data_IF_662336696950
#
_entry.id   IF_662336696950
#
_cell.length_a   1.000
_cell.length_b   1.000
_cell.length_c   1.000
_cell.angle_alpha   90.00
_cell.angle_beta   90.00
_cell.angle_gamma   90.00
#
_symmetry.space_group_name_H-M   'P 1'
#
loop_
_entity.id
_entity.type
_entity.pdbx_description
1 polymer ?
#
# COMPACT_ATOMS: atom_id res chain seq x y z
N UNK A 1 12.56 -36.06 25.50
CA UNK A 1 10.80 -35.96 24.56
C UNK A 1 10.54 -34.78 24.78
N UNK A 2 10.81 -33.93 23.96
CA UNK A 2 9.84 -32.71 23.32
C UNK A 2 8.46 -32.45 23.34
N UNK A 3 8.10 -32.42 24.66
CA UNK A 3 6.39 -32.38 24.47
C UNK A 3 5.82 -31.31 23.94
N UNK A 4 5.57 -31.41 22.65
CA UNK A 4 4.89 -30.43 21.79
C UNK A 4 3.11 -30.11 22.31
N UNK A 5 2.97 -28.93 22.81
CA UNK A 5 1.55 -28.72 23.15
C UNK A 5 0.50 -28.37 22.02
N UNK A 6 0.46 -29.56 20.66
CA UNK A 6 0.07 -29.33 19.90
C UNK A 6 -1.66 -29.67 20.02
N UNK A 7 -2.19 -28.30 19.53
CA UNK A 7 -3.98 -28.69 19.99
C UNK A 7 -4.10 -29.67 17.80
N UNK A 8 -5.72 -29.99 18.26
CA UNK A 8 -6.09 -30.64 17.29
C UNK A 8 -6.44 -30.17 16.08
N UNK A 9 -6.47 -30.98 15.00
CA UNK A 9 -6.88 -30.31 13.59
C UNK A 9 -8.63 -29.56 13.98
N UNK A 10 -9.06 -30.35 14.49
CA UNK A 10 -10.53 -29.80 14.81
C UNK A 10 -10.72 -28.29 15.44
N UNK A 11 -10.00 -28.18 16.56
CA UNK A 11 -9.49 -27.25 17.12
C UNK A 11 -9.33 -25.83 16.66
N UNK A 12 -8.33 -26.23 15.69
CA UNK A 12 -7.11 -24.96 14.94
C UNK A 12 -8.19 -24.93 13.54
N UNK A 13 -9.23 -25.73 13.17
CA UNK A 13 -10.38 -25.70 12.13
C UNK A 13 -11.30 -24.58 12.91
N UNK A 14 -11.97 -24.90 13.77
CA UNK A 14 -13.22 -23.98 14.41
C UNK A 14 -12.41 -22.88 14.93
N UNK A 15 -11.36 -22.31 15.70
CA UNK A 15 -10.37 -21.44 15.64
C UNK A 15 -10.33 -20.14 14.72
N UNK A 16 -10.06 -20.91 13.69
CA UNK A 16 -9.96 -19.90 12.12
C UNK A 16 -11.51 -19.83 11.60
N UNK A 17 -11.96 -21.35 11.34
CA UNK A 17 -13.59 -20.22 11.04
C UNK A 17 -13.92 -19.33 11.94
N UNK A 18 -13.99 -19.20 13.22
CA UNK A 18 -14.62 -18.37 14.11
C UNK A 18 -13.85 -16.92 14.11
N UNK A 19 -12.59 -16.86 13.71
CA UNK A 19 -11.65 -16.03 13.84
C UNK A 19 -12.11 -14.92 12.25
N UNK A 20 -12.69 -15.81 11.46
CA UNK A 20 -13.26 -15.58 9.65
C UNK A 20 -14.77 -14.58 9.95
N UNK A 21 -15.42 -15.13 10.73
CA UNK A 21 -16.93 -14.74 11.25
C UNK A 21 -16.95 -13.84 12.03
N UNK A 22 -16.15 -13.74 12.58
CA UNK A 22 -15.96 -12.14 13.79
C UNK A 22 -15.63 -11.05 12.47
N UNK A 23 -14.38 -11.41 12.32
CA UNK A 23 -13.96 -9.92 11.03
C UNK A 23 -15.10 -9.99 9.95
N UNK A 24 -16.15 -10.72 9.48
CA UNK A 24 -16.65 -10.84 8.03
C UNK A 24 -18.29 -9.87 8.77
N UNK A 25 -18.33 -10.13 10.51
CA UNK A 25 -19.61 -9.35 10.90
C UNK A 25 -19.38 -7.93 11.35
N UNK A 26 -18.63 -7.61 10.98
CA UNK A 26 -18.21 -6.13 10.80
C UNK A 26 -18.52 -5.86 9.80
N UNK A 27 -19.48 -6.29 8.87
CA UNK A 27 -19.69 -5.77 7.59
C UNK A 27 -21.32 -6.07 7.58
N UNK A 28 -21.82 -5.02 8.03
CA UNK A 28 -23.66 -5.57 7.93
C UNK A 28 -24.27 -4.83 6.57
N UNK A 29 -24.54 -5.62 5.58
CA UNK A 29 -24.96 -5.40 3.96
C UNK A 29 -26.75 -5.15 4.43
N UNK A 30 -27.36 -4.25 4.87
CA UNK A 30 -29.02 -3.98 4.60
C UNK A 30 -29.32 -3.73 3.06
N UNK A 31 -28.96 -5.36 2.42
CA UNK A 31 -30.39 -5.11 1.20
C UNK A 31 -31.08 -6.49 1.03
N UNK A 32 -32.35 -6.62 0.09
CA UNK A 32 -32.84 -8.05 -0.05
C UNK A 32 -31.93 -8.73 -0.75
N UNK A 33 -30.92 -9.37 0.24
CA UNK A 33 -29.88 -10.46 -0.82
C UNK A 33 -30.80 -11.55 -1.35
N UNK A 34 -30.45 -12.13 -2.76
CA UNK A 34 -30.93 -13.28 -2.83
C UNK A 34 -29.24 -14.16 -2.33
N UNK A 35 -29.25 -15.56 -2.38
CA UNK A 35 -28.10 -16.37 -1.62
C UNK A 35 -26.70 -16.05 -2.99
N UNK A 36 -27.17 -16.11 -3.89
CA UNK A 36 -26.21 -16.11 -5.02
C UNK A 36 -25.03 -14.63 -4.69
N UNK A 37 -26.03 -13.50 -4.45
CA UNK A 37 -25.43 -12.47 -4.24
C UNK A 37 -24.61 -11.82 -2.65
N UNK A 38 -25.47 -12.96 -1.75
CA UNK A 38 -24.85 -13.03 -0.39
C UNK A 38 -23.34 -13.54 -0.71
N UNK A 39 -23.37 -14.91 -1.34
CA UNK A 39 -21.85 -15.40 -1.66
C UNK A 39 -20.95 -14.86 -1.91
N UNK A 40 -21.22 -13.85 -3.40
CA UNK A 40 -20.49 -12.97 -4.11
C UNK A 40 -20.02 -11.65 -3.29
N UNK A 41 -20.48 -11.30 -2.45
CA UNK A 41 -19.95 -10.38 -1.68
C UNK A 41 -18.99 -10.96 -0.71
N UNK A 42 -19.66 -11.87 0.33
CA UNK A 42 -18.83 -12.48 1.18
C UNK A 42 -17.99 -13.15 0.63
N UNK A 43 -17.46 -13.82 -0.14
CA UNK A 43 -16.59 -13.83 -0.98
C UNK A 43 -15.59 -12.95 -1.68
N UNK A 44 -15.90 -11.97 -2.40
CA UNK A 44 -14.55 -10.49 -2.18
C UNK A 44 -14.49 -9.84 -1.10
N UNK A 45 -14.98 -9.86 -0.25
CA UNK A 45 -14.74 -9.51 1.42
C UNK A 45 -13.25 -10.47 1.44
N UNK A 46 -13.64 -11.82 1.56
CA UNK A 46 -12.28 -12.97 2.15
C UNK A 46 -11.36 -12.67 1.14
N UNK A 47 -11.82 -12.58 0.09
CA UNK A 47 -10.36 -12.00 -0.96
C UNK A 47 -9.26 -10.89 -0.85
N UNK A 48 -10.71 -9.67 -0.35
CA UNK A 48 -9.51 -8.36 -0.16
C UNK A 48 -9.24 -8.93 1.26
N UNK A 49 -9.43 -9.34 2.39
CA UNK A 49 -8.53 -9.73 3.55
C UNK A 49 -7.98 -10.63 3.28
N UNK A 50 -7.47 -11.26 2.34
CA UNK A 50 -5.90 -12.66 1.89
C UNK A 50 -4.59 -11.52 2.32
N UNK A 51 -4.90 -10.76 1.40
CA UNK A 51 -3.91 -9.99 1.24
C UNK A 51 -3.75 -8.24 1.61
N UNK A 52 -2.78 -7.43 1.74
CA UNK A 52 -1.22 -8.13 2.53
C UNK A 52 -0.44 -8.98 3.91
N UNK A 53 -0.06 -10.06 3.30
CA UNK A 53 0.69 -11.15 4.29
C UNK A 53 1.06 -10.73 5.22
N UNK A 54 1.00 -11.09 6.31
CA UNK A 54 1.78 -11.15 7.41
C UNK A 54 3.66 -11.59 6.64
N UNK A 55 4.31 -11.12 6.48
CA UNK A 55 5.46 -11.73 5.84
C UNK A 55 6.80 -12.08 6.88
N UNK A 56 7.14 -11.11 8.09
CA UNK A 56 7.59 -11.27 9.60
C UNK A 56 6.73 -11.27 10.48
N UNK A 57 6.34 -12.26 11.52
CA UNK A 57 5.73 -12.66 12.77
C UNK A 57 5.93 -11.70 14.13
N UNK A 58 7.70 -11.04 13.89
CA UNK A 58 8.37 -10.45 14.80
C UNK A 58 8.27 -9.39 15.12
N UNK A 59 8.28 -8.58 13.81
CA UNK A 59 8.36 -7.14 13.56
C UNK A 59 6.75 -6.70 12.56
N UNK A 60 5.59 -7.34 12.08
CA UNK A 60 4.84 -7.32 11.90
C UNK A 60 5.21 -6.15 10.64
N UNK A 61 5.64 -7.11 9.76
CA UNK A 61 6.13 -6.48 8.38
C UNK A 61 4.98 -6.91 7.45
N UNK A 62 4.25 -6.03 6.60
CA UNK A 62 3.20 -6.47 5.25
C UNK A 62 4.03 -6.51 4.06
N UNK A 63 3.33 -7.09 3.53
CA UNK A 63 3.66 -7.07 2.10
C UNK A 63 2.29 -6.96 1.06
N UNK A 64 1.90 -5.85 0.37
CA UNK A 64 0.95 -5.53 -0.97
C UNK A 64 0.15 -4.20 -0.27
N UNK A 65 -0.80 -3.92 -1.36
CA UNK A 65 -1.16 -2.19 -1.97
C UNK A 65 -2.45 -2.59 -1.40
N UNK A 66 -3.54 -3.05 -1.46
CA UNK A 66 -4.80 -2.73 -1.51
C UNK A 66 -5.22 -2.29 -0.25
N UNK A 67 -4.18 -0.96 0.61
CA UNK A 67 -4.69 -0.08 1.31
C UNK A 67 -6.07 0.65 1.52
N UNK A 68 -7.01 1.43 0.52
CA UNK A 68 -7.69 2.03 0.50
C UNK A 68 -8.94 1.59 1.42
N UNK A 69 -9.46 0.26 1.27
CA UNK A 69 -10.10 -0.69 2.18
C UNK A 69 -9.76 -0.49 4.07
N UNK A 70 -8.38 -0.90 3.46
CA UNK A 70 -7.77 -1.61 4.56
C UNK A 70 -7.71 -0.08 5.71
N UNK A 71 -7.22 0.83 5.24
CA UNK A 71 -7.43 2.47 5.91
C UNK A 71 -8.92 2.53 6.44
N UNK A 72 -9.94 2.14 6.52
CA UNK A 72 -11.30 1.83 6.61
C UNK A 72 -11.21 0.90 7.84
N UNK A 73 -11.56 0.27 7.36
CA UNK A 73 -11.89 -1.23 8.01
C UNK A 73 -10.65 -1.86 8.97
N UNK A 74 -9.66 -1.85 8.85
CA UNK A 74 -8.04 -2.06 9.30
C UNK A 74 -7.44 -1.12 9.81
N UNK A 75 -7.59 -0.09 9.42
CA UNK A 75 -6.54 0.91 10.48
C UNK A 75 -5.16 0.84 10.88
N UNK A 76 -5.23 -0.10 11.94
CA UNK A 76 -3.69 -0.45 12.41
C UNK A 76 -3.35 -1.71 11.20
N UNK A 77 -3.60 -2.20 10.52
CA UNK A 77 -3.05 -2.78 9.59
C UNK A 77 -2.37 -1.78 8.08
N UNK A 78 -3.55 -1.06 8.16
CA UNK A 78 -2.45 0.00 7.09
C UNK A 78 -1.38 0.77 7.53
N UNK A 79 -1.19 1.16 9.08
CA UNK A 79 -0.27 1.42 9.75
C UNK A 79 1.00 0.83 9.26
N UNK A 80 0.61 -0.41 9.67
CA UNK A 80 1.77 -1.73 9.84
C UNK A 80 2.46 -1.81 7.98
N UNK A 81 1.63 -1.77 7.10
CA UNK A 81 1.96 -1.74 6.09
C UNK A 81 3.20 -0.61 5.44
N UNK A 82 2.67 0.93 6.03
CA UNK A 82 3.45 1.77 5.68
C UNK A 82 4.63 2.02 6.74
N UNK A 83 4.64 1.41 8.05
CA UNK A 83 5.77 1.30 8.02
C UNK A 83 6.53 -0.21 7.34
N UNK A 84 5.93 -0.59 7.05
CA UNK A 84 6.72 -1.65 6.70
C UNK A 84 7.40 -1.12 5.15
N UNK A 85 6.53 -0.17 4.11
CA UNK A 85 7.23 0.67 3.58
C UNK A 85 8.19 1.47 3.64
N UNK A 86 8.45 2.02 4.92
CA UNK A 86 9.14 3.03 5.33
C UNK A 86 10.63 2.32 5.90
N UNK A 87 10.66 1.12 6.40
CA UNK A 87 11.41 -0.09 6.60
C UNK A 87 12.43 -0.36 5.32
N UNK A 88 11.31 -0.47 4.09
CA UNK A 88 12.32 -0.31 2.85
C UNK A 88 12.79 0.87 2.44
N UNK A 89 12.47 2.08 2.57
CA UNK A 89 12.62 3.34 2.57
C UNK A 89 14.19 3.14 3.05
N UNK A 90 14.15 2.79 4.76
CA UNK A 90 15.65 2.56 5.35
C UNK A 90 16.32 2.31 5.09
N UNK A 91 16.12 1.06 4.65
CA UNK A 91 17.12 -0.16 4.42
C UNK A 91 17.67 0.02 2.38
N UNK A 92 16.42 0.29 1.72
CA UNK A 92 17.00 0.21 0.44
C UNK A 92 17.10 1.72 -0.43
N UNK A 93 16.61 2.72 0.50
CA UNK A 93 16.66 4.21 -0.22
C UNK A 93 15.92 4.78 -1.03
N UNK A 94 14.94 4.08 -1.16
CA UNK A 94 13.26 4.12 -1.91
C UNK A 94 12.49 3.60 -2.05
N UNK A 95 11.31 4.46 -2.36
CA UNK A 95 9.99 3.68 -2.16
C UNK A 95 9.46 2.57 -2.83
N UNK A 96 8.54 1.53 -2.51
CA UNK A 96 8.59 -0.09 -3.20
C UNK A 96 7.45 0.37 -4.50
N UNK A 97 8.07 0.34 -5.41
CA UNK A 97 6.88 -0.24 -6.59
C UNK A 97 5.88 -1.42 -6.92
N UNK A 98 6.41 -2.22 -6.25
CA UNK A 98 6.12 -4.16 -6.14
C UNK A 98 6.87 -5.27 -5.52
N UNK A 99 7.31 -4.89 -4.32
CA UNK A 99 7.97 -5.57 -3.86
C UNK A 99 7.06 -7.28 -3.47
N UNK A 100 8.12 -8.34 -3.90
CA UNK A 100 7.59 -9.38 -3.25
C UNK A 100 8.53 -10.19 -2.22
N UNK A 101 8.11 -10.59 -1.49
CA UNK A 101 9.22 -10.87 -0.58
C UNK A 101 10.09 -9.94 0.12
N UNK A 102 11.66 -10.68 0.01
CA UNK A 102 12.57 -9.36 0.19
C UNK A 102 13.05 -9.27 -1.22
N UNK A 103 12.43 -8.97 -2.30
CA UNK A 103 12.88 -8.64 -3.44
C UNK A 103 12.15 -7.61 -3.70
N UNK A 104 12.83 -6.98 -5.00
CA UNK A 104 11.78 -6.10 -6.00
C UNK A 104 11.50 -6.75 -7.10
N UNK A 105 10.50 -7.24 -7.88
CA UNK A 105 9.89 -7.39 -9.34
C UNK A 105 10.31 -6.76 -9.98
N UNK A 106 10.12 -4.92 -9.96
CA UNK A 106 10.23 -3.95 -10.76
C UNK A 106 8.91 -4.39 -11.60
N UNK A 107 7.75 -5.06 -11.32
CA UNK A 107 6.53 -5.21 -12.16
C UNK A 107 5.64 -4.00 -12.02
N UNK A 108 4.94 -3.54 -12.96
CA UNK A 108 3.95 -2.63 -13.39
C UNK A 108 5.13 -1.26 -13.46
N UNK A 109 4.63 -0.15 -13.43
CA UNK A 109 4.54 1.67 -13.94
C UNK A 109 4.20 2.36 -12.81
N UNK A 110 4.61 3.84 -12.69
CA UNK A 110 4.13 4.43 -11.35
C UNK A 110 4.91 4.20 -10.22
N UNK A 111 4.87 5.07 -9.26
CA UNK A 111 5.31 5.00 -7.70
C UNK A 111 3.82 5.17 -6.94
N UNK A 112 3.58 3.78 -6.73
CA UNK A 112 1.73 3.82 -6.12
C UNK A 112 1.96 3.69 -4.34
N UNK A 113 3.31 3.67 -4.06
CA UNK A 113 3.56 3.57 -2.53
C UNK A 113 3.09 5.15 -2.19
N UNK A 114 3.29 6.12 -2.97
CA UNK A 114 2.70 7.54 -3.05
C UNK A 114 2.26 7.57 -2.74
N UNK A 115 1.15 7.24 -3.24
CA UNK A 115 -0.46 7.28 -3.12
C UNK A 115 -1.13 6.56 -1.54
N UNK A 116 -0.54 5.62 -1.12
CA UNK A 116 -0.69 4.49 -0.10
C UNK A 116 -0.02 5.57 1.23
N UNK A 117 0.88 6.03 1.06
CA UNK A 117 1.07 7.22 2.23
C UNK A 117 0.21 8.03 2.38
N UNK A 118 0.02 8.83 0.94
CA UNK A 118 -0.26 10.71 0.86
C UNK A 118 -1.73 9.83 1.52
N UNK A 119 -2.52 8.43 1.16
CA UNK A 119 -4.49 8.49 1.02
C UNK A 119 -4.25 8.13 2.78
N UNK A 120 -3.41 7.90 3.63
CA UNK A 120 -3.46 7.70 5.20
C UNK A 120 -3.08 8.79 5.60
N UNK A 121 -1.88 9.75 5.10
CA UNK A 121 -1.69 11.12 5.55
C UNK A 121 -3.01 11.51 5.36
N UNK A 122 -3.59 12.31 4.41
CA UNK A 122 -4.81 13.07 4.32
C UNK A 122 -5.85 13.34 4.73
N UNK A 123 -5.87 11.29 5.70
CA UNK A 123 -7.04 10.77 5.96
C UNK A 123 -7.20 11.05 7.66
N UNK A 124 -5.84 11.84 8.24
CA UNK A 124 -5.68 11.60 9.47
C UNK A 124 -5.25 10.05 10.30
N UNK A 125 -5.61 9.27 9.50
CA UNK A 125 -5.07 7.24 9.80
C UNK A 125 -4.04 7.26 10.57
N UNK A 126 -2.87 8.32 9.67
CA UNK A 126 -1.48 7.76 10.56
C UNK A 126 -1.18 7.60 12.12
N UNK A 127 -0.64 6.57 12.76
CA UNK A 127 -0.23 6.58 14.25
C UNK A 127 0.81 7.76 14.78
N UNK A 128 1.14 7.69 15.55
CA UNK A 128 1.90 8.90 16.05
C UNK A 128 3.48 8.24 15.56
N UNK A 129 4.00 7.13 15.48
CA UNK A 129 5.18 6.85 15.47
C UNK A 129 5.35 6.63 13.73
N UNK A 130 4.84 7.22 12.65
CA UNK A 130 5.14 7.62 11.18
C UNK A 130 6.32 9.15 11.22
N UNK A 131 7.42 8.58 10.83
CA UNK A 131 8.28 9.91 11.06
C UNK A 131 8.04 10.63 9.50
N UNK A 132 7.08 11.64 10.04
CA UNK A 132 6.97 12.78 8.86
C UNK A 132 7.99 13.28 7.93
N UNK A 133 9.07 13.11 8.80
CA UNK A 133 10.57 14.17 8.18
C UNK A 133 11.03 12.99 6.70
N UNK A 134 10.71 11.71 7.27
CA UNK A 134 11.73 10.72 6.51
C UNK A 134 10.56 10.24 5.12
N UNK A 135 8.75 10.55 5.82
CA UNK A 135 8.04 10.35 4.68
C UNK A 135 7.95 11.38 3.62
N UNK A 136 8.39 12.86 3.72
CA UNK A 136 8.49 13.89 2.90
C UNK A 136 9.70 13.58 2.55
N UNK A 137 10.60 13.14 2.36
CA UNK A 137 11.99 12.99 1.89
C UNK A 137 12.10 12.08 0.87
N UNK A 138 11.41 11.11 1.18
CA UNK A 138 10.92 9.80 0.70
C UNK A 138 10.51 10.62 -0.90
N UNK A 139 8.97 10.42 -0.46
CA UNK A 139 8.21 11.35 -1.32
C UNK A 139 8.85 12.56 -2.43
N UNK A 140 9.73 13.30 -1.84
CA UNK A 140 10.47 14.08 -2.84
C UNK A 140 11.17 13.40 -3.52
N UNK A 141 12.18 12.52 -2.85
CA UNK A 141 13.47 11.47 -3.80
C UNK A 141 12.80 10.63 -5.11
N UNK A 142 11.45 10.04 -4.72
CA UNK A 142 10.62 9.49 -6.04
C UNK A 142 9.80 10.29 -6.54
N UNK A 143 9.75 11.27 -6.46
CA UNK A 143 9.04 12.08 -7.89
C UNK A 143 10.21 13.07 -8.25
N UNK A 144 11.87 13.48 -8.06
CA UNK A 144 12.70 14.28 -8.56
C UNK A 144 13.92 13.46 -8.87
N UNK A 145 14.25 12.43 -9.04
CA UNK A 145 15.27 11.66 -8.48
C UNK A 145 15.41 10.32 -9.44
N UNK A 146 16.43 9.92 -10.20
CA UNK A 146 16.59 8.68 -10.21
C UNK A 146 17.03 7.68 -9.60
N UNK A 147 16.30 6.53 -9.13
CA UNK A 147 16.01 5.56 -8.04
C UNK A 147 16.78 4.45 -8.61
N UNK A 148 17.25 3.74 -7.39
CA UNK A 148 18.65 2.32 -7.81
C UNK A 148 17.17 1.59 -8.62
N UNK A 149 15.90 1.30 -7.92
CA UNK A 149 15.03 0.48 -8.18
C UNK A 149 13.89 2.01 -8.65
N UNK A 150 13.69 1.69 -9.88
CA UNK A 150 13.04 2.83 -10.76
C UNK A 150 11.54 2.15 -10.62
N UNK A 151 10.91 3.14 -9.69
CA UNK A 151 9.56 3.47 -9.72
C UNK A 151 9.22 4.27 -10.52
N UNK A 152 10.26 5.39 -11.18
CA UNK A 152 9.46 6.64 -12.18
C UNK A 152 10.65 6.49 -13.09
N UNK A 153 10.21 5.92 -14.25
CA UNK A 153 11.08 5.86 -15.58
C UNK A 153 11.42 7.67 -15.52
N UNK A 154 13.00 7.91 -15.99
CA UNK A 154 13.62 9.16 -15.79
C UNK A 154 12.09 10.72 -15.30
N UNK A 155 12.02 10.79 -14.44
CA UNK A 155 11.40 11.94 -13.79
C UNK A 155 11.80 13.22 -14.28
N UNK A 156 13.21 13.61 -14.32
CA UNK A 156 13.75 14.59 -14.90
C UNK A 156 13.34 15.19 -16.37
N UNK A 157 12.86 14.14 -17.05
CA UNK A 157 12.67 14.25 -18.29
C UNK A 157 10.95 14.63 -18.42
N UNK A 158 10.55 13.98 -17.44
CA UNK A 158 9.03 13.57 -16.86
C UNK A 158 8.84 15.55 -16.60
N UNK A 159 9.58 15.84 -15.55
CA UNK A 159 8.96 17.20 -14.95
C UNK A 159 9.73 18.07 -16.39
N UNK A 160 10.17 18.07 -17.15
CA UNK A 160 10.48 18.65 -18.00
C UNK A 160 9.67 18.84 -18.94
N UNK A 161 9.09 17.89 -19.76
CA UNK A 161 8.09 17.73 -21.11
C UNK A 161 6.89 17.79 -20.48
N UNK A 162 6.55 17.44 -19.13
CA UNK A 162 5.15 17.40 -18.43
C UNK A 162 4.59 16.17 -19.15
N UNK A 163 4.86 15.13 -19.84
CA UNK A 163 4.48 14.23 -20.09
C UNK A 163 5.40 12.80 -20.30
N UNK A 164 5.45 11.64 -20.26
CA UNK A 164 6.57 10.75 -21.06
C UNK A 164 6.95 10.73 -22.51
N UNK A 165 7.41 10.66 -23.53
CA UNK A 165 7.08 10.72 -24.68
C UNK A 165 7.28 9.47 -25.50
N UNK A 166 6.76 9.22 -26.91
CA UNK A 166 6.48 8.15 -27.42
C UNK A 166 7.68 7.19 -27.96
N UNK A 167 8.69 8.24 -28.10
CA UNK A 167 10.71 7.49 -28.30
C UNK A 167 10.82 7.22 -27.12
N UNK A 168 10.49 7.32 -26.03
CA UNK A 168 11.36 6.93 -24.34
C UNK A 168 10.90 5.41 -24.13
N UNK A 169 9.69 5.67 -24.00
CA UNK A 169 8.65 4.24 -23.45
C UNK A 169 7.55 3.72 -24.03
N UNK A 170 7.44 2.47 -24.18
CA UNK A 170 6.02 2.30 -24.94
C UNK A 170 4.97 1.94 -24.17
N UNK A 171 5.07 2.19 -22.69
CA UNK A 171 3.86 2.68 -21.88
C UNK A 171 3.41 4.27 -21.72
N UNK A 172 4.01 5.11 -21.97
CA UNK A 172 4.34 6.18 -22.22
C UNK A 172 3.01 7.14 -21.73
N UNK A 173 1.55 6.96 -22.55
CA UNK A 173 0.44 7.23 -21.88
C UNK A 173 0.05 7.13 -20.55
N UNK A 174 0.07 5.72 -20.36
CA UNK A 174 -0.02 5.10 -18.98
C UNK A 174 0.92 6.08 -18.09
N UNK A 175 1.91 5.88 -17.98
CA UNK A 175 3.03 6.39 -17.25
C UNK A 175 2.79 7.61 -17.14
N UNK A 176 2.35 8.36 -18.05
CA UNK A 176 1.83 10.37 -17.74
C UNK A 176 0.45 10.36 -17.15
N UNK A 177 -0.23 9.33 -17.07
CA UNK A 177 -1.22 9.02 -16.04
C UNK A 177 -1.27 8.94 -15.09
N UNK A 178 -0.22 7.61 -14.87
CA UNK A 178 -0.15 7.09 -13.25
C UNK A 178 0.83 8.39 -12.24
N UNK A 179 1.97 9.29 -13.49
CA UNK A 179 2.31 9.91 -12.63
C UNK A 179 2.08 11.23 -12.17
N UNK A 180 1.44 11.73 -13.05
CA UNK A 180 0.02 12.85 -12.99
C UNK A 180 -1.07 12.41 -11.90
N UNK A 181 -1.09 11.17 -10.98
CA UNK A 181 -1.71 11.05 -10.07
C UNK A 181 -0.82 10.95 -9.07
N UNK A 182 0.01 10.03 -8.81
CA UNK A 182 1.04 10.14 -7.60
C UNK A 182 1.60 11.18 -7.56
N UNK A 183 1.61 12.43 -8.65
CA UNK A 183 1.94 13.81 -7.92
C UNK A 183 0.92 14.60 -7.54
N UNK A 184 -0.48 14.52 -7.85
CA UNK A 184 -1.61 14.99 -7.43
C UNK A 184 -1.30 14.62 -5.96
N UNK A 185 -1.46 13.28 -4.98
CA UNK A 185 -1.45 12.67 -4.22
C UNK A 185 -0.45 13.47 -3.11
N UNK A 186 0.84 13.14 -4.26
CA UNK A 186 2.20 13.88 -3.49
C UNK A 186 2.30 15.54 -2.82
N UNK A 187 1.59 16.20 -3.82
CA UNK A 187 1.04 17.54 -3.52
C UNK A 187 0.19 17.80 -2.58
N UNK A 188 -0.67 17.16 -2.21
CA UNK A 188 -1.36 17.16 -1.11
C UNK A 188 -0.76 17.15 0.19
N UNK A 189 -0.23 15.91 0.30
CA UNK A 189 0.54 15.90 1.05
C UNK A 189 1.78 17.13 1.40
N UNK A 190 2.65 17.42 0.76
CA UNK A 190 3.74 18.48 1.06
C UNK A 190 2.63 20.22 1.27
N UNK A 191 1.25 19.93 0.53
CA UNK A 191 0.74 21.17 0.87
C UNK A 191 0.29 21.11 2.41
N UNK A 192 -0.01 19.59 2.92
CA UNK A 192 -0.36 19.96 4.44
C UNK A 192 0.29 20.32 5.63
N UNK A 193 2.08 19.65 4.95
CA UNK A 193 3.03 20.02 5.78
C UNK A 193 2.91 21.76 5.71
N UNK A 194 2.59 22.24 5.06
CA UNK A 194 2.96 23.92 4.65
C UNK A 194 4.19 24.00 3.69
N UNK A 195 4.66 22.67 2.84
CA UNK A 195 5.67 22.96 1.72
C UNK A 195 4.84 23.62 0.66
N UNK A 196 3.96 24.94 0.31
CA UNK A 196 3.61 25.53 -0.68
C UNK A 196 4.34 24.98 -1.82
N UNK A 197 5.45 25.90 -2.24
CA UNK A 197 6.54 26.01 -3.13
C UNK A 197 6.23 24.19 -3.85
N UNK A 198 6.78 23.55 -3.19
CA UNK A 198 7.13 22.08 -3.25
C UNK A 198 5.49 21.42 -3.81
N UNK A 199 4.58 21.87 -3.18
CA UNK A 199 2.88 21.10 -3.58
C UNK A 199 2.57 21.64 -5.55
N UNK A 200 2.92 22.64 -5.63
CA UNK A 200 2.64 23.53 -7.23
C UNK A 200 3.69 23.13 -8.03
#
# INVERSE_FOLDING_TARGET
QIKTKLESFDSIRNFIQQTWLNEMSRFEATAEWNRESEIKFNTALVHSMSSPTIWDESNRVYLGFDVPFLILHDSKRANDIVHSIMLIVDQGGYLPKWPLANGHTNCMIGSHADIILSDLIMKHEHDQYLNMTQVLEALRNVANTVQKHDSRFDPLTYIKYQYVAFDMDEYLASLTLSYAYDDWATGNVMYAAGLIDEAQ
#
